data_IF_576913754296
#
_entry.id   IF_576913754296
#
_cell.length_a   1.000
_cell.length_b   1.000
_cell.length_c   1.000
_cell.angle_alpha   90.00
_cell.angle_beta   90.00
_cell.angle_gamma   90.00
#
_symmetry.space_group_name_H-M   'P 1'
#
loop_
_entity.id
_entity.type
_entity.pdbx_description
1 polymer ?
#
# COMPACT_ATOMS: atom_id res chain seq x y z
N UNK A 1 13.53 1.55 -9.83
CA UNK A 1 14.22 0.40 -9.00
C UNK A 1 13.04 0.09 -8.09
N UNK A 2 13.54 -2.07 -8.24
CA UNK A 2 12.37 -2.30 -7.00
C UNK A 2 12.58 -2.59 -5.74
N UNK A 3 12.53 -1.76 -4.84
CA UNK A 3 12.92 -2.03 -3.40
C UNK A 3 12.32 -2.14 -2.52
N UNK A 4 12.83 -2.91 -1.17
CA UNK A 4 12.13 -3.72 -0.24
C UNK A 4 12.70 -3.97 1.01
N UNK A 5 11.98 -4.46 2.10
CA UNK A 5 12.52 -4.79 3.14
C UNK A 5 12.16 -6.73 3.37
N UNK A 6 13.55 -7.39 3.92
CA UNK A 6 13.18 -8.85 4.21
C UNK A 6 13.94 -9.22 5.32
N UNK A 7 13.19 -10.64 5.65
CA UNK A 7 13.78 -11.50 6.40
C UNK A 7 14.37 -12.21 6.19
N UNK A 8 16.22 -12.81 6.74
CA UNK A 8 17.06 -13.64 5.67
C UNK A 8 16.86 -14.48 7.25
N UNK A 9 17.03 -15.54 7.58
CA UNK A 9 17.05 -15.73 8.76
C UNK A 9 16.31 -15.12 10.02
N UNK A 10 17.24 -14.45 10.87
CA UNK A 10 16.80 -13.92 11.84
C UNK A 10 17.03 -12.48 11.83
N UNK A 11 17.48 -12.20 10.28
CA UNK A 11 18.22 -10.75 10.00
C UNK A 11 17.33 -9.87 9.15
N UNK A 12 16.89 -8.54 9.64
CA UNK A 12 16.16 -7.78 8.60
C UNK A 12 17.33 -6.85 7.50
N UNK A 13 17.33 -6.97 6.43
CA UNK A 13 17.82 -6.87 5.55
C UNK A 13 16.97 -5.86 4.93
N UNK A 14 17.53 -4.73 3.86
CA UNK A 14 16.86 -3.79 2.65
C UNK A 14 17.59 -3.81 1.11
N UNK A 15 17.28 -4.16 0.16
CA UNK A 15 18.01 -3.80 -0.79
C UNK A 15 16.86 -3.74 -1.90
N UNK A 16 17.57 -4.13 -3.20
CA UNK A 16 16.91 -4.19 -4.61
C UNK A 16 16.62 -5.61 -5.02
N UNK A 17 15.33 -5.87 -5.77
CA UNK A 17 14.92 -7.06 -6.39
C UNK A 17 15.15 -6.68 -7.68
N UNK A 18 15.91 -7.76 -8.12
CA UNK A 18 16.30 -7.98 -9.84
C UNK A 18 15.98 -9.54 -10.18
N UNK A 19 14.62 -9.52 -11.05
CA UNK A 19 14.09 -10.80 -11.13
C UNK A 19 14.29 -11.23 -10.25
N UNK A 20 14.50 -13.12 -10.08
CA UNK A 20 14.02 -13.96 -8.72
C UNK A 20 15.43 -13.37 -7.68
N UNK A 21 16.26 -12.64 -8.07
CA UNK A 21 17.03 -12.29 -6.93
C UNK A 21 16.78 -11.10 -6.01
N UNK A 22 16.47 -10.93 -4.52
CA UNK A 22 17.00 -9.80 -3.89
C UNK A 22 18.70 -9.37 -3.52
N UNK A 23 18.92 -8.69 -3.68
CA UNK A 23 20.32 -7.46 -3.55
C UNK A 23 20.35 -6.79 -2.28
N UNK A 24 21.20 -7.38 -1.34
CA UNK A 24 21.00 -6.26 -0.17
C UNK A 24 21.90 -5.29 -0.22
N UNK A 25 21.46 -3.98 0.49
CA UNK A 25 22.27 -3.07 0.35
C UNK A 25 23.97 -3.48 1.09
N UNK A 26 24.92 -2.89 0.82
CA UNK A 26 26.10 -3.18 0.86
C UNK A 26 26.32 -3.25 2.77
N UNK A 27 27.36 -3.36 3.22
CA UNK A 27 28.14 -3.07 4.25
C UNK A 27 28.15 -1.65 4.73
N UNK A 28 28.30 -0.83 3.72
CA UNK A 28 29.06 0.61 4.05
C UNK A 28 27.67 1.24 4.20
N UNK A 29 26.28 0.57 3.31
CA UNK A 29 25.07 1.86 3.05
C UNK A 29 24.61 1.06 4.21
N UNK A 30 24.64 0.16 4.87
CA UNK A 30 23.59 -0.63 5.75
C UNK A 30 24.34 -0.16 7.26
N UNK A 31 25.69 -0.13 7.37
CA UNK A 31 25.91 0.79 8.59
C UNK A 31 25.68 2.02 8.71
N UNK A 32 25.85 3.03 7.69
CA UNK A 32 25.29 4.46 7.43
C UNK A 32 23.66 4.13 7.61
N UNK A 33 22.69 3.25 6.93
CA UNK A 33 21.58 3.44 6.91
C UNK A 33 20.63 2.28 7.36
N UNK A 34 20.32 2.35 8.43
CA UNK A 34 20.12 0.97 9.33
C UNK A 34 19.01 0.45 8.58
N UNK A 35 18.07 1.20 8.02
CA UNK A 35 16.40 1.00 7.13
C UNK A 35 16.67 1.55 5.93
N UNK A 36 15.90 0.79 5.13
CA UNK A 36 15.03 1.55 3.86
C UNK A 36 14.85 2.99 3.99
N UNK A 37 13.88 3.39 5.14
CA UNK A 37 13.58 4.33 5.62
C UNK A 37 14.27 5.51 5.45
N UNK A 38 15.42 5.31 6.17
CA UNK A 38 16.56 6.10 6.48
C UNK A 38 17.59 6.51 5.36
N UNK A 39 17.41 5.58 4.25
CA UNK A 39 18.40 5.50 2.60
C UNK A 39 17.34 6.76 2.02
N UNK A 40 15.94 6.13 2.11
CA UNK A 40 14.76 7.40 1.31
C UNK A 40 15.09 8.74 1.99
N UNK A 41 15.26 8.57 2.98
CA UNK A 41 15.27 9.98 4.04
C UNK A 41 16.50 11.22 3.08
N UNK A 42 17.67 10.43 3.25
CA UNK A 42 18.66 10.77 2.75
C UNK A 42 18.51 11.15 1.21
N UNK A 43 18.19 10.38 0.19
CA UNK A 43 18.08 10.55 -0.90
C UNK A 43 17.14 11.77 -1.56
N UNK A 44 16.00 12.20 -0.06
CA UNK A 44 15.67 13.96 -0.63
C UNK A 44 16.37 14.78 -0.41
N UNK A 45 17.55 14.28 -0.09
CA UNK A 45 18.75 15.81 0.28
C UNK A 45 19.71 15.63 -0.36
N UNK A 46 19.70 14.51 -1.66
CA UNK A 46 20.85 14.97 -2.97
C UNK A 46 21.74 13.95 -2.90
N UNK A 47 21.55 12.40 -2.14
CA UNK A 47 22.05 11.33 -2.24
C UNK A 47 21.36 10.48 -3.67
N UNK A 48 22.19 10.58 -4.45
CA UNK A 48 21.50 9.68 -5.55
C UNK A 48 21.47 8.38 -5.64
N UNK A 49 20.52 7.74 -5.47
CA UNK A 49 20.17 6.14 -5.08
C UNK A 49 20.68 5.97 -6.53
N UNK A 50 21.92 4.64 -6.94
CA UNK A 50 22.57 3.72 -7.43
C UNK A 50 22.59 2.41 -7.43
N UNK A 51 22.83 1.29 -8.47
CA UNK A 51 22.67 -0.02 -7.91
C UNK A 51 23.97 -0.13 -7.44
N UNK A 52 25.27 0.37 -7.17
CA UNK A 52 26.29 0.30 -6.34
C UNK A 52 26.21 0.15 -4.69
N UNK A 53 25.02 0.76 -4.55
CA UNK A 53 24.37 0.57 -2.56
C UNK A 53 24.23 -0.76 -2.88
N UNK A 54 23.64 -1.50 -3.54
CA UNK A 54 22.89 -2.53 -3.05
C UNK A 54 23.68 -4.26 -4.15
N UNK A 55 25.23 -4.05 -4.19
CA UNK A 55 26.56 -5.19 -4.66
C UNK A 55 26.65 -5.53 -3.32
N UNK A 56 25.83 -5.52 -2.21
CA UNK A 56 25.89 -6.77 -1.22
C UNK A 56 25.10 -7.91 -1.63
N UNK A 57 25.22 -8.94 -0.14
CA UNK A 57 24.80 -10.29 -0.68
C UNK A 57 23.49 -10.61 -1.50
N UNK A 58 23.46 -11.72 -2.11
CA UNK A 58 22.31 -12.03 -2.59
C UNK A 58 21.59 -13.23 -2.47
N UNK A 59 20.70 -13.25 -2.54
CA UNK A 59 19.69 -14.28 -1.86
C UNK A 59 18.41 -14.85 -2.83
N UNK A 60 18.04 -15.78 -3.36
CA UNK A 60 17.06 -16.35 -3.98
C UNK A 60 15.68 -15.79 -3.55
N UNK A 61 14.69 -15.39 -4.20
CA UNK A 61 13.34 -15.07 -3.56
C UNK A 61 12.62 -16.40 -2.56
N UNK A 62 13.18 -17.42 -2.81
CA UNK A 62 12.89 -18.67 -2.22
C UNK A 62 13.31 -18.19 -0.64
N UNK A 63 14.75 -17.85 -0.67
CA UNK A 63 15.27 -17.78 0.63
C UNK A 63 14.82 -16.73 1.47
N UNK A 64 14.13 -16.27 1.09
CA UNK A 64 13.72 -14.70 1.90
C UNK A 64 11.95 -14.81 2.31
N UNK A 65 11.78 -13.88 3.62
CA UNK A 65 10.64 -13.72 4.04
C UNK A 65 10.35 -12.02 4.08
N UNK A 66 9.05 -11.66 2.89
CA UNK A 66 9.24 -10.48 3.03
C UNK A 66 8.56 -9.82 3.81
N UNK A 67 8.80 -8.61 4.19
CA UNK A 67 8.21 -7.66 5.44
C UNK A 67 7.45 -6.40 4.86
N UNK A 68 6.79 -5.58 5.31
CA UNK A 68 6.17 -4.62 4.76
C UNK A 68 7.90 -4.03 4.14
N UNK A 69 7.84 -3.10 2.89
CA UNK A 69 8.30 -2.52 2.47
C UNK A 69 9.62 -1.63 3.53
N UNK A 70 7.95 -1.00 3.91
CA UNK A 70 9.04 -0.31 5.73
C UNK A 70 8.26 -0.61 6.64
N UNK A 71 8.85 -1.07 7.45
CA UNK A 71 8.00 -2.34 8.65
C UNK A 71 7.72 -1.10 9.47
N UNK A 72 8.34 -0.09 9.67
CA UNK A 72 8.15 0.63 10.54
C UNK A 72 7.91 2.03 9.92
N UNK A 73 6.88 2.50 8.73
CA UNK A 73 6.81 3.84 8.60
C UNK A 73 5.83 4.31 9.34
N UNK A 74 6.31 5.67 9.48
CA UNK A 74 5.90 6.89 10.95
C UNK A 74 3.92 6.76 10.33
N UNK A 75 3.55 7.15 9.40
CA UNK A 75 2.33 7.10 9.24
C UNK A 75 1.52 6.24 8.00
N UNK A 76 0.54 5.07 8.06
CA UNK A 76 -0.24 4.99 7.42
C UNK A 76 -1.40 5.68 6.93
N UNK A 77 -1.73 6.28 5.96
CA UNK A 77 -2.60 6.98 6.08
C UNK A 77 -3.28 6.66 4.35
N UNK A 78 -4.61 6.54 4.38
CA UNK A 78 -5.80 6.01 3.74
C UNK A 78 -6.48 7.09 3.30
N UNK A 79 -7.32 6.94 2.46
CA UNK A 79 -8.11 7.74 1.77
C UNK A 79 -9.15 6.97 1.99
N UNK A 80 -10.63 7.69 2.30
CA UNK A 80 -11.67 7.07 2.17
C UNK A 80 -12.51 7.55 0.94
N UNK A 81 -13.32 6.45 0.14
CA UNK A 81 -14.24 6.94 -1.08
C UNK A 81 -13.61 7.61 -2.28
N UNK A 82 -12.68 7.29 -2.72
CA UNK A 82 -11.92 7.71 -3.36
C UNK A 82 -12.30 7.49 -4.98
N UNK A 83 -13.30 6.54 -5.41
CA UNK A 83 -13.68 6.26 -6.86
C UNK A 83 -15.26 6.32 -7.01
N UNK A 84 -15.75 6.65 -7.80
CA UNK A 84 -17.44 6.65 -8.20
C UNK A 84 -17.64 5.33 -7.63
N UNK A 85 -18.78 5.32 -6.99
CA UNK A 85 -19.24 3.64 -7.07
C UNK A 85 -20.05 3.16 -8.32
N UNK A 86 -20.21 2.03 -8.86
CA UNK A 86 -20.54 1.62 -9.92
C UNK A 86 -21.91 0.33 -9.52
N UNK A 87 -21.75 0.03 -8.18
CA UNK A 87 -22.59 -1.20 -7.72
C UNK A 87 -24.23 -0.30 -7.91
N UNK A 88 -24.86 -1.77 -7.89
CA UNK A 88 -26.77 -0.77 -7.65
C UNK A 88 -26.54 -0.83 -6.40
N UNK A 89 -27.09 0.14 -6.01
CA UNK A 89 -27.23 0.65 -4.34
C UNK A 89 -28.82 0.48 -4.28
N UNK A 90 -29.43 -0.48 -3.45
CA UNK A 90 -30.92 0.34 -2.95
C UNK A 90 -30.80 1.88 -2.84
N UNK A 91 -31.47 2.87 -3.84
CA UNK A 91 -31.04 4.15 -3.58
C UNK A 91 -30.54 4.88 -4.61
N UNK A 92 -30.58 6.06 -4.13
CA UNK A 92 -29.33 7.16 -5.31
C UNK A 92 -27.84 6.45 -5.21
N UNK A 93 -26.95 6.45 -5.69
CA UNK A 93 -25.89 6.52 -5.53
C UNK A 93 -25.40 7.72 -4.40
N UNK A 94 -24.81 7.53 -3.66
CA UNK A 94 -24.01 8.27 -2.12
C UNK A 94 -23.22 9.31 -3.29
N UNK A 95 -23.75 10.50 -2.85
CA UNK A 95 -22.76 12.15 -3.75
C UNK A 95 -21.18 11.71 -3.10
N UNK A 96 -20.69 12.49 -4.16
CA UNK A 96 -19.22 12.38 -4.48
C UNK A 96 -18.89 13.35 -3.00
N UNK A 97 -18.00 12.63 -2.33
CA UNK A 97 -16.97 13.41 -1.02
C UNK A 97 -16.53 15.00 -1.40
N UNK A 98 -17.44 15.84 -0.68
CA UNK A 98 -16.85 17.44 -0.68
C UNK A 98 -15.66 17.30 -0.02
N UNK A 99 -15.17 16.89 0.34
CA UNK A 99 -13.76 16.94 0.90
C UNK A 99 -12.70 15.40 0.68
N UNK A 100 -11.55 15.42 1.16
CA UNK A 100 -10.74 14.10 0.91
C UNK A 100 -11.30 13.19 2.81
N UNK A 101 -11.54 11.98 2.84
CA UNK A 101 -11.83 11.23 4.09
C UNK A 101 -10.20 10.81 4.08
N UNK A 102 -9.31 11.55 5.31
CA UNK A 102 -8.48 10.56 5.47
C UNK A 102 -8.62 9.44 6.94
N UNK A 103 -8.28 8.86 7.17
CA UNK A 103 -7.93 7.90 8.44
C UNK A 103 -6.82 7.27 8.02
N UNK A 104 -5.75 6.94 9.66
CA UNK A 104 -4.76 5.87 9.46
C UNK A 104 -5.27 4.37 9.79
N UNK A 105 -4.10 3.79 9.74
CA UNK A 105 -3.96 2.85 9.72
C UNK A 105 -3.08 2.26 10.77
N UNK A 106 -3.15 1.34 11.86
CA UNK A 106 -1.99 0.95 12.67
C UNK A 106 -0.73 -0.14 12.13
N UNK A 107 0.07 -0.27 12.44
CA UNK A 107 1.08 -1.31 11.99
C UNK A 107 0.62 -2.58 12.30
N UNK A 108 0.01 -2.46 13.72
CA UNK A 108 -0.09 -3.90 13.64
C UNK A 108 -1.31 -5.08 12.95
N UNK A 109 -2.00 -3.93 12.28
CA UNK A 109 -3.00 -4.51 10.56
C UNK A 109 -2.36 -4.95 9.73
N UNK A 110 -0.69 -4.68 9.47
CA UNK A 110 -0.67 -4.73 7.86
C UNK A 110 0.33 -6.24 8.44
N UNK A 111 0.39 -6.83 7.58
CA UNK A 111 1.25 -8.24 6.77
C UNK A 111 1.93 -7.95 5.91
N UNK A 112 3.06 -8.61 5.28
CA UNK A 112 3.59 -8.90 4.08
C UNK A 112 3.00 -9.30 2.72
N UNK A 113 3.77 -9.49 1.98
CA UNK A 113 3.62 -10.27 0.61
C UNK A 113 3.68 -11.73 1.03
N UNK A 114 3.21 -12.78 0.50
CA UNK A 114 2.88 -13.90 0.96
C UNK A 114 2.77 -14.06 2.43
N UNK A 115 2.24 -13.35 3.47
CA UNK A 115 2.30 -13.55 4.81
C UNK A 115 0.67 -14.12 4.73
N UNK A 116 0.23 -14.07 5.98
CA UNK A 116 -1.35 -14.93 5.87
C UNK A 116 -1.82 -13.56 6.31
N UNK A 117 -3.38 -13.11 5.70
CA UNK A 117 -4.36 -12.15 6.55
C UNK A 117 -5.24 -13.13 7.59
N UNK A 118 -4.95 -12.62 8.70
CA UNK A 118 -6.60 -13.50 9.57
C UNK A 118 -7.33 -12.60 9.65
N UNK A 119 -8.40 -13.74 9.49
CA UNK A 119 -9.69 -13.53 9.70
C UNK A 119 -10.46 -13.19 10.89
N UNK A 120 -10.90 -12.05 11.35
CA UNK A 120 -10.98 -11.46 13.04
C UNK A 120 -12.05 -12.27 13.43
N UNK A 121 -11.56 -12.21 14.57
CA UNK A 121 -13.07 -13.50 15.37
C UNK A 121 -14.66 -13.45 15.78
N UNK A 122 -15.53 -14.32 15.62
CA UNK A 122 -16.61 -14.03 16.50
C UNK A 122 -17.32 -12.96 15.02
N UNK A 123 -18.17 -12.15 15.54
CA UNK A 123 -18.84 -11.35 14.43
C UNK A 123 -17.94 -10.57 13.51
N UNK A 124 -16.84 -9.61 13.40
CA UNK A 124 -16.20 -9.35 12.84
C UNK A 124 -15.68 -10.43 11.93
N UNK A 125 -15.25 -11.55 12.08
CA UNK A 125 -15.54 -11.95 10.72
C UNK A 125 -16.43 -12.23 9.45
N UNK A 126 -17.66 -11.73 10.10
CA UNK A 126 -18.96 -11.84 8.98
C UNK A 126 -19.20 -10.83 7.80
N UNK A 127 -18.50 -9.93 8.01
CA UNK A 127 -18.52 -8.33 7.42
C UNK A 127 -16.35 -8.01 7.26
N UNK A 128 -15.94 -9.34 7.11
CA UNK A 128 -14.24 -9.02 6.58
C UNK A 128 -14.04 -8.86 5.34
N UNK A 129 -13.27 -7.50 5.06
CA UNK A 129 -13.42 -7.30 3.55
C UNK A 129 -12.20 -7.03 3.29
N UNK A 130 -12.16 -7.23 1.79
CA UNK A 130 -10.36 -6.57 0.91
C UNK A 130 -10.68 -5.32 0.29
N UNK A 131 -9.78 -4.36 -0.13
CA UNK A 131 -9.86 -2.91 -0.55
C UNK A 131 -8.21 -3.22 -1.30
N UNK A 132 -8.32 -3.38 -2.38
CA UNK A 132 -7.22 -3.38 -3.41
C UNK A 132 -6.98 -1.58 -3.39
N UNK A 133 -5.38 -1.10 -3.43
CA UNK A 133 -5.20 0.08 -3.72
C UNK A 133 -4.14 0.46 -3.86
N UNK A 134 -3.53 1.58 -4.73
CA UNK A 134 -2.20 1.72 -5.22
C UNK A 134 -1.97 2.69 -4.18
N UNK A 135 -0.87 2.36 -3.34
CA UNK A 135 0.17 2.89 -2.39
C UNK A 135 1.01 4.49 -2.94
N UNK A 136 1.44 5.05 -2.28
CA UNK A 136 2.09 6.20 -2.55
C UNK A 136 3.41 6.23 -1.83
N UNK A 137 4.62 6.31 -2.20
CA UNK A 137 5.23 6.44 -0.54
C UNK A 137 5.89 7.95 -0.88
N UNK A 138 5.70 8.48 0.15
CA UNK A 138 6.71 9.64 0.28
C UNK A 138 8.64 9.46 0.45
N UNK A 139 9.06 10.74 -0.50
CA UNK A 139 10.38 11.00 -0.28
C UNK A 139 10.87 11.91 0.19
N UNK A 140 10.27 13.21 0.05
CA UNK A 140 10.92 14.07 1.05
C UNK A 140 9.98 14.97 1.76
N UNK A 141 10.43 14.94 2.71
CA UNK A 141 9.56 16.02 3.94
C UNK A 141 8.90 17.05 3.44
N UNK A 142 7.73 17.56 3.58
CA UNK A 142 6.60 18.84 3.10
C UNK A 142 5.87 19.05 4.43
N UNK A 143 5.26 20.16 4.36
CA UNK A 143 3.90 21.06 4.76
C UNK A 143 3.49 21.67 4.53
N UNK A 144 2.19 21.75 3.66
CA UNK A 144 1.76 22.60 3.35
C UNK A 144 1.89 22.43 1.69
N UNK A 145 2.32 21.20 1.31
CA UNK A 145 2.83 21.18 -0.18
C UNK A 145 1.75 21.45 -1.07
N UNK A 146 1.26 22.07 -2.26
CA UNK A 146 0.75 22.38 -3.32
C UNK A 146 0.62 21.21 -4.11
N UNK A 147 -0.49 21.17 -5.09
CA UNK A 147 -0.80 20.50 -5.66
C UNK A 147 0.20 20.33 -6.53
N UNK A 148 0.68 21.19 -7.46
CA UNK A 148 1.48 21.15 -8.83
C UNK A 148 2.97 20.93 -8.24
N UNK A 149 3.44 20.81 -6.67
CA UNK A 149 4.51 20.69 -6.35
C UNK A 149 4.90 19.38 -5.43
N UNK A 150 3.22 18.48 -5.51
CA UNK A 150 3.02 17.38 -5.08
C UNK A 150 3.92 16.12 -5.44
N UNK A 151 4.10 15.57 -7.09
CA UNK A 151 4.89 14.77 -7.39
C UNK A 151 6.63 14.86 -7.24
N UNK A 152 6.98 16.11 -6.70
CA UNK A 152 8.57 15.73 -6.18
C UNK A 152 9.11 15.25 -4.61
N UNK A 153 7.71 15.29 -3.74
CA UNK A 153 7.47 14.87 -3.22
C UNK A 153 7.11 13.04 -2.89
N UNK A 154 7.27 12.46 -4.04
CA UNK A 154 6.73 11.14 -4.06
C UNK A 154 8.32 10.44 -4.40
N UNK A 155 8.61 9.41 -3.87
CA UNK A 155 9.23 8.42 -3.90
C UNK A 155 9.05 7.12 -4.41
N UNK A 156 8.06 6.76 -4.96
CA UNK A 156 7.56 5.80 -5.36
C UNK A 156 6.17 4.91 -5.07
N UNK A 157 5.76 4.00 -5.55
CA UNK A 157 4.90 3.34 -5.69
C UNK A 157 4.53 1.67 -4.87
N UNK A 158 3.70 1.62 -4.38
CA UNK A 158 3.39 0.14 -4.17
C UNK A 158 1.97 -0.32 -4.24
N UNK A 159 1.42 -1.64 -3.73
CA UNK A 159 0.81 -2.17 -3.83
C UNK A 159 -0.16 -2.35 -2.26
N UNK A 160 -1.41 -2.36 -1.67
CA UNK A 160 -1.78 -2.15 -0.84
C UNK A 160 -3.21 -2.88 -0.69
N UNK A 161 -3.42 -3.65 0.50
CA UNK A 161 -4.53 -4.24 0.56
C UNK A 161 -5.48 -3.68 1.71
N UNK A 162 -6.78 -2.43 2.29
CA UNK A 162 -6.96 -1.76 3.12
C UNK A 162 -8.18 -2.99 3.95
N UNK A 163 -7.50 -4.03 4.32
CA UNK A 163 -8.47 -4.86 4.88
C UNK A 163 -9.50 -4.07 6.02
N UNK A 164 -11.05 -4.43 5.57
CA UNK A 164 -11.97 -3.64 6.49
C UNK A 164 -13.01 -4.36 7.08
N UNK A 165 -13.23 -4.21 8.65
CA UNK A 165 -14.60 -5.06 8.78
C UNK A 165 -15.67 -4.22 8.72
N UNK A 166 -16.66 -4.28 8.38
CA UNK A 166 -17.82 -3.27 7.13
C UNK A 166 -18.38 -2.89 8.70
N UNK A 167 -19.27 -3.55 9.47
CA UNK A 167 -20.18 -3.62 10.62
C UNK A 167 -19.45 -2.97 11.35
N UNK A 168 -17.92 -2.76 11.95
CA UNK A 168 -17.28 -2.04 12.54
C UNK A 168 -16.82 -0.59 12.35
N UNK A 169 -17.08 -0.11 11.11
CA UNK A 169 -16.95 0.91 10.81
C UNK A 169 -17.87 1.50 11.21
N UNK A 170 -19.08 1.43 11.47
CA UNK A 170 -20.45 1.86 12.25
C UNK A 170 -20.10 2.56 13.63
N UNK A 171 -18.64 1.89 14.27
CA UNK A 171 -18.78 2.24 15.73
C UNK A 171 -17.72 3.41 15.19
N UNK A 172 -16.53 3.30 14.21
CA UNK A 172 -15.79 4.34 13.76
C UNK A 172 -14.92 3.65 12.58
N UNK A 173 -14.32 4.60 11.58
CA UNK A 173 -13.64 4.32 10.33
C UNK A 173 -12.13 3.56 11.16
N UNK A 174 -11.44 3.78 12.04
CA UNK A 174 -11.14 3.28 13.01
C UNK A 174 -11.36 1.93 13.20
N UNK A 175 -12.29 1.76 14.12
CA UNK A 175 -12.55 0.61 14.52
C UNK A 175 -12.85 -0.74 13.57
N UNK A 176 -13.46 -0.01 12.23
CA UNK A 176 -13.30 -1.23 11.10
C UNK A 176 -12.36 -1.78 10.25
N UNK A 177 -10.91 -0.56 10.25
CA UNK A 177 -9.88 -0.60 9.54
C UNK A 177 -8.81 -1.06 10.12
N UNK A 178 -8.93 -1.03 11.50
CA UNK A 178 -7.44 -1.80 11.95
C UNK A 178 -7.57 -3.05 13.33
N UNK A 179 -8.21 -4.25 12.43
CA UNK A 179 -7.79 -5.39 13.49
C UNK A 179 -6.35 -6.11 12.75
N UNK A 180 -5.97 -6.47 13.82
CA UNK A 180 -5.02 -7.31 13.84
C UNK A 180 -4.56 -7.94 12.63
N UNK A 181 -3.40 -7.91 11.57
CA UNK A 181 -3.13 -8.76 10.23
C UNK A 181 -4.27 -8.47 9.29
N UNK A 182 -4.99 -7.61 9.01
CA UNK A 182 -6.29 -7.88 8.36
C UNK A 182 -5.84 -6.81 7.25
N UNK A 183 -4.81 -6.46 6.73
CA UNK A 183 -4.18 -5.65 5.78
C UNK A 183 -3.38 -6.14 5.48
N UNK A 184 -2.28 -5.56 4.20
CA UNK A 184 -1.39 -6.77 3.62
C UNK A 184 -0.65 -5.07 2.94
N UNK A 185 0.72 -5.07 2.78
CA UNK A 185 1.47 -3.59 1.98
C UNK A 185 2.60 -4.62 1.13
N UNK A 186 2.88 -4.11 0.21
CA UNK A 186 4.16 -5.03 -0.72
C UNK A 186 3.59 -5.69 -1.94
N UNK A 187 4.87 -6.30 -2.66
CA UNK A 187 5.96 -7.16 -2.11
C UNK A 187 7.06 -5.92 -1.70
N UNK A 188 6.99 -4.74 -2.75
CA UNK A 188 7.81 -3.70 -2.89
C UNK A 188 7.62 -2.46 -3.15
N UNK A 189 8.63 -1.33 -3.09
CA UNK A 189 7.78 -0.55 -3.53
C UNK A 189 8.96 0.06 -5.34
N UNK A 190 8.41 0.38 -6.26
CA UNK A 190 8.86 1.02 -7.43
C UNK A 190 9.34 2.62 -7.39
N UNK A 191 10.17 2.45 -7.80
CA UNK A 191 10.64 4.11 -7.90
C UNK A 191 10.04 5.29 -8.74
N UNK A 192 9.41 6.55 -8.54
CA UNK A 192 9.17 6.72 -9.30
C UNK A 192 9.38 7.22 -10.37
N UNK A 193 10.66 7.13 -10.99
CA UNK A 193 11.16 7.14 -12.09
C UNK A 193 11.31 6.23 -13.37
N UNK A 194 10.87 4.44 -12.73
CA UNK A 194 10.45 3.73 -13.20
C UNK A 194 9.12 4.06 -13.97
N UNK A 195 7.95 4.91 -13.65
CA UNK A 195 6.46 5.32 -13.74
C UNK A 195 6.36 6.59 -14.78
N UNK A 196 6.51 6.08 -15.90
CA UNK A 196 6.36 7.37 -17.08
C UNK A 196 4.79 8.24 -16.59
N UNK A 197 4.21 7.51 -16.27
CA UNK A 197 2.82 8.23 -16.13
C UNK A 197 1.86 7.38 -15.27
N UNK A 198 1.68 7.87 -13.72
CA UNK A 198 1.18 7.36 -12.82
C UNK A 198 -0.64 7.39 -12.44
N UNK A 199 -0.89 8.31 -13.68
CA UNK A 199 -2.41 8.50 -13.95
C UNK A 199 -3.32 7.12 -14.98
N UNK A 200 -1.49 6.32 -15.50
CA UNK A 200 -2.41 4.79 -16.47
C UNK A 200 -1.90 3.49 -15.52
N UNK A 201 -1.76 3.83 -14.36
CA UNK A 201 -1.46 2.77 -13.19
C UNK A 201 -2.46 2.07 -13.29
N UNK A 202 -2.91 0.63 -13.50
CA UNK A 202 -4.53 -0.06 -13.55
C UNK A 202 -4.51 -0.89 -12.34
N UNK A 203 -5.16 -0.79 -11.50
CA UNK A 203 -5.59 -2.05 -10.33
C UNK A 203 -6.31 -3.03 -11.05
N UNK A 204 -5.80 -4.28 -10.26
CA UNK A 204 -6.78 -5.51 -10.83
C UNK A 204 -6.88 -6.28 -8.77
N UNK A 205 -7.90 -6.66 -8.82
CA UNK A 205 -8.09 -6.81 -7.56
C UNK A 205 -8.78 -8.90 -8.12
N UNK A 206 -7.75 -9.96 -7.72
CA UNK A 206 -8.47 -11.56 -7.56
C UNK A 206 -8.91 -11.55 -6.26
N UNK A 207 -10.06 -12.66 -6.23
CA UNK A 207 -10.79 -12.83 -5.06
C UNK A 207 -10.65 -14.43 -5.35
N UNK A 208 -9.81 -15.49 -5.48
CA UNK A 208 -9.37 -16.17 -6.12
C UNK A 208 -9.54 -16.38 -7.12
N UNK A 209 -9.64 -16.93 -8.04
CA UNK A 209 -9.48 -16.89 -9.50
C UNK A 209 -10.67 -15.51 -10.24
N UNK A 210 -11.19 -15.04 -9.42
CA UNK A 210 -12.74 -14.02 -9.78
C UNK A 210 -12.15 -12.50 -10.20
N UNK A 211 -11.91 -12.22 -10.99
CA UNK A 211 -11.64 -10.73 -10.90
C UNK A 211 -12.87 -9.92 -10.60
N UNK A 212 -12.56 -9.21 -9.66
CA UNK A 212 -13.00 -8.74 -8.37
C UNK A 212 -13.76 -6.90 -8.43
N UNK A 213 -12.14 -6.78 -8.98
CA UNK A 213 -11.80 -4.60 -9.02
C UNK A 213 -11.12 -4.49 -10.13
N UNK A 214 -11.23 -3.70 -11.01
CA UNK A 214 -10.34 -3.14 -11.96
C UNK A 214 -10.66 -1.28 -12.34
N UNK A 215 -9.74 -0.83 -12.02
CA UNK A 215 -9.82 0.61 -12.35
C UNK A 215 -8.14 1.12 -12.83
N UNK A 216 -8.40 2.46 -13.43
CA UNK A 216 -7.26 3.42 -13.41
C UNK A 216 -7.01 4.65 -12.77
N UNK A 217 -5.67 4.52 -12.20
CA UNK A 217 -5.73 5.73 -11.72
C UNK A 217 -6.34 7.36 -11.42
N UNK A 218 -6.28 7.71 -13.04
CA UNK A 218 -7.27 8.69 -13.33
C UNK A 218 -8.60 8.77 -12.99
N UNK A 219 -9.25 7.35 -12.17
CA UNK A 219 -10.53 7.34 -12.33
C UNK A 219 -10.68 7.95 -10.49
N UNK A 220 -9.48 8.12 -9.88
CA UNK A 220 -9.81 8.90 -8.69
C UNK A 220 -9.88 9.93 -8.65
N UNK A 221 -11.32 9.93 -7.34
CA UNK A 221 -11.96 11.68 -7.34
C UNK A 221 -11.19 12.57 -7.05
N UNK A 222 -10.37 11.88 -6.19
CA UNK A 222 -8.98 12.91 -5.86
C UNK A 222 -8.04 12.82 -5.76
N UNK A 223 -7.18 13.51 -6.78
CA UNK A 223 -5.94 12.84 -7.08
C UNK A 223 -4.99 12.36 -6.96
N UNK A 224 -3.71 11.71 -6.70
CA UNK A 224 -2.41 11.91 -6.22
C UNK A 224 -1.84 13.18 -5.19
N UNK A 225 -1.73 14.19 -6.05
CA UNK A 225 -1.24 15.55 -6.14
C UNK A 225 -2.64 16.27 -4.73
N UNK A 226 -3.58 15.87 -4.81
CA UNK A 226 -4.51 16.45 -3.93
C UNK A 226 -3.94 15.96 -2.84
N UNK A 227 -4.53 14.45 -2.60
CA UNK A 227 -3.88 13.56 -1.46
C UNK A 227 -2.76 14.00 -0.56
N UNK A 228 -1.94 14.17 -1.45
CA UNK A 228 -0.68 14.87 -0.87
C UNK A 228 -0.96 15.99 -0.18
N UNK A 229 -1.38 16.96 -1.29
CA UNK A 229 -1.86 18.66 -0.81
C UNK A 229 -2.47 18.89 0.47
N UNK A 230 -3.51 17.74 0.94
CA UNK A 230 -4.82 17.57 1.64
C UNK A 230 -4.19 16.79 3.12
N UNK A 231 -3.30 16.19 2.80
CA UNK A 231 -2.73 15.31 4.21
C UNK A 231 -1.48 16.40 4.57
N UNK A 232 -0.80 17.05 3.49
CA UNK A 232 0.60 18.17 4.39
C UNK A 232 -0.24 19.13 4.70
N UNK A 233 -1.53 19.50 4.72
CA UNK A 233 -2.35 20.54 5.49
C UNK A 233 -2.56 20.33 7.04
N UNK A 234 -2.33 18.77 7.47
CA UNK A 234 -3.11 18.43 8.50
C UNK A 234 -1.29 18.12 9.70
N UNK A 235 -0.56 17.51 8.83
CA UNK A 235 0.66 17.10 9.45
C UNK A 235 1.76 17.22 8.75
N UNK A 236 2.91 17.42 8.84
CA UNK A 236 4.32 16.86 8.46
C UNK A 236 4.04 15.89 7.68
N UNK A 237 4.91 15.73 6.56
CA UNK A 237 4.72 14.09 5.51
C UNK A 237 6.70 14.09 5.99
N UNK A 238 6.88 12.95 5.87
CA UNK A 238 8.17 12.22 6.14
C UNK A 238 8.62 11.11 5.18
N UNK A 239 9.58 11.38 5.06
CA UNK A 239 9.84 10.19 3.69
C UNK A 239 9.73 8.91 4.17
N UNK A 240 9.25 8.01 3.55
CA UNK A 240 8.93 6.89 4.33
C UNK A 240 7.22 6.67 4.96
N UNK A 241 6.50 7.79 4.48
CA UNK A 241 5.36 7.64 4.93
C UNK A 241 3.99 7.13 3.78
N UNK A 242 3.14 6.43 4.13
CA UNK A 242 2.52 5.79 2.75
C UNK A 242 1.28 6.75 2.73
N UNK A 243 0.95 6.53 1.99
CA UNK A 243 -0.90 7.30 1.24
C UNK A 243 -1.02 6.16 0.54
N UNK A 244 -2.27 5.56 0.74
CA UNK A 244 -2.95 4.18 0.58
C UNK A 244 -4.37 5.22 -0.30
N UNK A 245 -4.74 5.33 -1.53
CA UNK A 245 -5.26 5.87 -2.39
C UNK A 245 -6.60 6.02 -2.19
N UNK A 246 -7.22 4.80 -1.59
CA UNK A 246 -8.56 4.54 -1.82
C UNK A 246 -9.09 3.31 -2.82
N UNK A 247 -9.82 2.65 -2.29
CA UNK A 247 -10.36 1.52 -3.09
C UNK A 247 -11.58 1.73 -4.43
N UNK A 248 -11.46 1.08 -5.38
CA UNK A 248 -12.52 1.11 -6.11
C UNK A 248 -13.68 0.72 -5.75
N UNK A 249 -14.93 0.07 -6.98
CA UNK A 249 -16.02 -0.76 -6.77
C UNK A 249 -15.77 -2.45 -6.56
N UNK A 250 -16.48 -2.83 -6.00
CA UNK A 250 -16.31 -4.74 -6.32
C UNK A 250 -15.49 -5.40 -5.00
N UNK A 251 -15.65 -4.55 -4.06
CA UNK A 251 -15.51 -4.76 -2.35
C UNK A 251 -16.29 -6.10 -2.02
N UNK A 252 -16.27 -7.13 -1.10
CA UNK A 252 -16.91 -8.18 -1.18
C UNK A 252 -18.39 -7.36 -0.46
N UNK A 253 -18.24 -5.97 0.39
CA UNK A 253 -19.52 -5.61 0.91
C UNK A 253 -20.61 -4.73 -0.43
N UNK A 254 -19.53 -4.82 -1.66
CA UNK A 254 -20.45 -3.85 -2.47
C UNK A 254 -21.02 -4.83 -3.97
N UNK A 255 -20.93 -6.22 -3.47
CA UNK A 255 -21.18 -7.80 -4.58
C UNK A 255 -22.94 -7.84 -3.60
N UNK A 256 -23.37 -8.32 -4.96
CA UNK A 256 -25.03 -9.21 -4.74
C UNK A 256 -25.43 -10.19 -5.26
N UNK A 257 -25.00 -11.52 -4.19
CA UNK A 257 -25.06 -11.17 -3.07
C UNK A 257 -23.56 -10.62 -2.40
N UNK A 258 -23.36 -9.97 -1.05
CA UNK A 258 -22.09 -9.94 -0.22
C UNK A 258 -21.26 -11.34 -0.53
N UNK A 259 -20.21 -10.81 -0.47
CA UNK A 259 -18.78 -12.34 -0.92
C UNK A 259 -18.08 -11.67 0.13
N UNK A 260 -17.70 -11.64 1.89
CA UNK A 260 -16.55 -11.13 2.63
C UNK A 260 -15.57 -12.56 2.66
N UNK A 261 -14.44 -12.22 2.77
CA UNK A 261 -13.32 -12.71 3.14
C UNK A 261 -13.80 -14.29 4.15
N UNK A 262 -12.91 -15.16 3.77
CA UNK A 262 -13.04 -16.59 4.76
C UNK A 262 -11.79 -17.13 4.97
N UNK A 263 -11.73 -17.75 5.80
CA UNK A 263 -10.59 -18.53 5.60
C UNK A 263 -10.37 -19.85 4.25
N UNK A 264 -9.64 -20.05 4.05
CA UNK A 264 -8.80 -20.65 2.63
C UNK A 264 -8.96 -19.92 1.18
N UNK A 265 -9.51 -18.30 1.72
CA UNK A 265 -9.67 -17.39 -0.01
C UNK A 265 -7.87 -17.34 0.03
N UNK A 266 -8.10 -16.94 -1.15
CA UNK A 266 -6.06 -16.28 -1.87
C UNK A 266 -6.81 -14.30 -2.27
N UNK A 267 -6.36 -13.58 -1.73
CA UNK A 267 -6.04 -12.35 -2.37
C UNK A 267 -4.83 -11.90 -2.97
N UNK A 268 -5.46 -11.62 -4.30
CA UNK A 268 -4.14 -11.15 -5.17
C UNK A 268 -4.78 -9.81 -6.22
N UNK A 269 -3.79 -8.93 -5.29
CA UNK A 269 -3.74 -7.69 -6.07
C UNK A 269 -2.74 -7.04 -7.02
N UNK A 270 -2.69 -6.55 -8.00
CA UNK A 270 -2.09 -6.17 -9.02
C UNK A 270 -2.53 -4.92 -9.92
N UNK A 271 -1.21 -3.69 -9.95
CA UNK A 271 -0.85 -2.90 -10.26
C UNK A 271 -0.01 -3.00 -11.70
N UNK A 272 -0.58 -2.22 -12.49
CA UNK A 272 0.27 -2.58 -13.74
C UNK A 272 1.83 -1.68 -13.67
N UNK A 273 2.60 -2.31 -14.14
CA UNK A 273 3.76 -1.20 -14.24
C UNK A 273 4.70 -1.60 -13.15
N UNK A 274 3.90 -1.98 -11.51
CA UNK A 274 4.13 -1.92 -10.51
C UNK A 274 4.78 -3.82 -10.08
N UNK A 275 3.74 -4.12 -9.94
CA UNK A 275 3.92 -6.01 -8.54
C UNK A 275 2.62 -6.26 -8.48
N UNK A 276 2.84 -7.05 -7.85
CA UNK A 276 1.48 -8.30 -7.34
C UNK A 276 1.72 -8.18 -6.45
N UNK A 277 0.56 -8.45 -5.33
CA UNK A 277 0.75 -8.25 -3.56
C UNK A 277 -0.22 -9.83 -3.54
N UNK A 278 0.15 -10.69 -2.99
CA UNK A 278 -0.34 -11.66 -2.60
C UNK A 278 -0.71 -12.48 -1.16
N UNK A 279 -1.79 -12.55 -0.93
CA UNK A 279 -1.53 -13.33 0.75
C UNK A 279 -2.92 -14.50 0.49
N UNK A 280 -2.69 -15.20 1.25
CA UNK A 280 -3.65 -16.60 1.76
C UNK A 280 -4.79 -15.86 2.85
N UNK A 281 -6.07 -16.07 3.07
CA UNK A 281 -6.75 -15.58 3.94
C UNK A 281 -6.93 -16.85 4.94
N UNK A 282 -6.24 -16.91 6.29
CA UNK A 282 -6.63 -17.94 7.54
C UNK A 282 -7.77 -17.29 8.38
#
# INVERSE_FOLDING_TARGET
MKLGTVLIGNKTKYGVFIDKTFHSANATIAKKFQTLQSLIAENSIGLSLNDNFFDGPQFNISEIKYLPPIPSSNKLICVGLNYEKIYPVEGENPPKPQNIILFGKDQSSIVAHNQDIEVPLGAAAQSFDYEGEIAVIIGKKGKDISPSNAFEHIFGYSVFNDGSVREWQKHSIYAGKNFEKSSSWGPHIITKDEIKDHKKLRLTTFLNSKLVQDTTADKMIFSIEEQIAYASTLFTLFPGDLIATGSPDGTGGSQVPKRHLVSGDTLKITVSGLTTLVNNVV
#
